data_IF_641887881311
#
_entry.id   IF_641887881311
#
_cell.length_a   1.000
_cell.length_b   1.000
_cell.length_c   1.000
_cell.angle_alpha   90.00
_cell.angle_beta   90.00
_cell.angle_gamma   90.00
#
_symmetry.space_group_name_H-M   'P 1'
#
loop_
_entity.id
_entity.type
_entity.pdbx_description
1 polymer ?
#
# COMPACT_ATOMS: atom_id res chain seq x y z
N UNK A 1 -9.70 -42.85 52.56
CA UNK A 1 -8.97 -42.95 54.05
C UNK A 1 -9.17 -41.06 54.04
N UNK A 2 -9.60 -40.96 54.97
CA UNK A 2 -9.59 -39.71 56.06
C UNK A 2 -8.44 -39.47 57.22
N UNK A 3 -8.09 -38.05 57.26
CA UNK A 3 -7.27 -37.44 58.48
C UNK A 3 -6.98 -36.70 58.21
N UNK A 4 -8.06 -35.18 58.04
CA UNK A 4 -7.46 -34.61 60.16
C UNK A 4 -6.36 -33.86 59.82
N UNK A 5 -5.85 -32.51 60.62
CA UNK A 5 -6.66 -31.55 61.53
C UNK A 5 -6.02 -30.41 61.06
N UNK A 6 -7.09 -29.33 61.83
CA UNK A 6 -7.46 -28.59 62.48
C UNK A 6 -6.40 -27.94 63.70
N UNK A 7 -5.84 -26.95 63.56
CA UNK A 7 -5.26 -25.46 64.46
C UNK A 7 -5.57 -24.31 64.22
N UNK A 8 -5.98 -23.93 65.42
CA UNK A 8 -7.01 -22.49 65.60
C UNK A 8 -6.17 -22.00 66.76
N UNK A 9 -6.58 -20.34 66.81
CA UNK A 9 -6.35 -19.12 67.37
C UNK A 9 -5.53 -19.21 68.41
N UNK A 10 -4.66 -18.05 68.63
CA UNK A 10 -4.67 -17.08 70.16
C UNK A 10 -4.02 -15.60 69.55
N UNK A 11 -4.59 -15.01 70.56
CA UNK A 11 -4.52 -13.44 70.50
C UNK A 11 -3.72 -12.77 71.06
N UNK A 12 -3.15 -11.28 70.85
CA UNK A 12 -2.84 -10.30 71.76
C UNK A 12 -0.81 -10.73 72.42
N UNK A 13 -0.16 -9.85 72.19
CA UNK A 13 -0.21 -8.51 72.66
C UNK A 13 1.01 -7.43 72.13
N UNK A 14 0.96 -6.29 72.16
CA UNK A 14 1.46 -4.90 71.71
C UNK A 14 3.05 -5.29 72.21
N UNK A 15 4.02 -4.46 71.37
CA UNK A 15 5.24 -3.70 71.81
C UNK A 15 5.69 -2.78 70.32
N UNK A 16 5.86 -1.45 70.59
CA UNK A 16 6.76 -0.60 69.94
C UNK A 16 6.94 -0.45 68.43
N UNK A 17 6.94 0.71 67.75
CA UNK A 17 7.68 1.33 67.51
C UNK A 17 9.37 1.44 67.32
N UNK A 18 10.16 1.68 65.88
CA UNK A 18 10.02 1.98 64.94
C UNK A 18 11.55 1.79 64.10
N UNK A 19 11.13 2.81 63.07
CA UNK A 19 12.51 2.99 62.01
C UNK A 19 12.73 2.00 61.39
N UNK A 20 12.50 1.91 59.81
CA UNK A 20 13.26 1.65 58.57
C UNK A 20 12.66 2.20 57.78
N UNK A 21 12.92 3.83 57.88
CA UNK A 21 12.80 4.75 56.53
C UNK A 21 13.30 4.44 55.61
N UNK A 22 12.37 4.77 54.41
CA UNK A 22 12.64 5.40 52.91
C UNK A 22 12.96 4.31 52.00
N UNK A 23 12.43 3.40 51.24
CA UNK A 23 12.29 3.77 50.00
C UNK A 23 11.34 4.24 49.36
N UNK A 24 11.88 4.89 48.31
CA UNK A 24 10.96 5.64 47.65
C UNK A 24 9.98 4.77 46.56
N UNK A 25 8.76 4.32 46.84
CA UNK A 25 8.11 3.82 45.60
C UNK A 25 7.86 4.31 44.64
N UNK A 26 8.10 5.02 43.89
CA UNK A 26 7.65 5.91 42.61
C UNK A 26 7.39 4.32 41.87
N UNK A 27 5.98 4.79 41.36
CA UNK A 27 4.98 4.04 40.31
C UNK A 27 6.27 4.24 38.92
N UNK A 28 7.01 3.20 38.62
CA UNK A 28 7.59 3.11 37.38
C UNK A 28 6.20 3.14 36.45
N UNK A 29 5.89 4.34 36.88
CA UNK A 29 5.00 4.46 34.59
C UNK A 29 5.84 4.51 33.79
N UNK A 30 5.78 3.10 33.55
CA UNK A 30 6.26 2.83 32.16
C UNK A 30 5.21 3.39 31.02
N UNK A 31 6.14 4.93 30.72
CA UNK A 31 5.31 5.43 29.87
C UNK A 31 5.75 4.49 28.25
N UNK A 32 4.58 4.07 27.82
CA UNK A 32 4.36 3.05 26.71
C UNK A 32 4.32 4.64 25.75
N UNK A 33 6.07 4.86 25.63
CA UNK A 33 6.58 5.35 24.36
C UNK A 33 6.21 4.79 23.45
N UNK A 34 5.18 4.60 22.56
CA UNK A 34 4.29 4.59 21.17
C UNK A 34 5.47 6.04 20.34
N UNK A 35 6.38 5.30 19.93
CA UNK A 35 7.26 5.93 18.85
C UNK A 35 5.65 6.77 18.16
N UNK A 36 5.80 7.96 17.68
CA UNK A 36 4.99 8.28 16.62
C UNK A 36 5.83 8.17 15.46
N UNK A 37 5.40 6.90 14.96
CA UNK A 37 6.01 6.46 13.21
C UNK A 37 5.09 7.73 12.80
N UNK A 38 6.00 8.53 11.69
CA UNK A 38 5.60 9.03 10.96
C UNK A 38 5.38 8.19 9.68
N UNK A 39 4.36 8.50 8.84
CA UNK A 39 3.86 7.24 8.14
C UNK A 39 4.93 7.29 6.92
N UNK A 40 5.23 5.87 6.70
CA UNK A 40 6.20 5.53 5.46
C UNK A 40 6.06 5.85 3.87
N UNK A 41 7.10 5.80 3.59
CA UNK A 41 6.47 6.39 1.80
C UNK A 41 5.68 5.62 1.09
N UNK A 42 5.96 4.40 1.56
CA UNK A 42 4.99 3.52 1.27
C UNK A 42 2.96 3.41 1.53
N UNK A 43 2.88 4.14 2.68
CA UNK A 43 1.86 4.41 3.36
C UNK A 43 0.82 5.63 2.59
N UNK A 44 1.99 6.43 2.66
CA UNK A 44 1.72 8.04 2.24
C UNK A 44 1.21 8.14 1.01
N UNK A 45 1.74 7.04 -0.07
CA UNK A 45 1.79 6.88 -1.74
C UNK A 45 -0.07 6.15 -1.35
N UNK A 46 -0.28 5.62 -0.69
CA UNK A 46 -1.33 4.54 -0.52
C UNK A 46 -2.45 5.29 0.09
N UNK A 47 -2.41 6.02 0.65
CA UNK A 47 -3.11 7.23 1.52
C UNK A 47 -3.68 7.95 -0.18
N UNK A 48 -2.69 8.64 -0.69
CA UNK A 48 -3.07 9.26 -1.96
C UNK A 48 -4.05 8.72 -2.97
N UNK A 49 -3.91 7.32 -3.17
CA UNK A 49 -4.27 6.15 -3.63
C UNK A 49 -6.06 6.34 -3.53
N UNK A 50 -5.65 6.19 -2.07
CA UNK A 50 -7.37 5.93 -1.80
C UNK A 50 -8.06 7.12 -1.73
N UNK A 51 -7.60 8.33 -1.13
CA UNK A 51 -8.03 9.28 -1.21
C UNK A 51 -8.39 10.00 -2.85
N UNK A 52 -7.52 9.77 -3.87
CA UNK A 52 -7.99 10.02 -4.99
C UNK A 52 -9.30 9.15 -5.54
N UNK A 53 -8.95 7.67 -5.22
CA UNK A 53 -9.97 6.58 -5.44
C UNK A 53 -9.43 6.33 -6.89
N UNK A 54 -8.73 7.10 -7.89
CA UNK A 54 -8.55 7.09 -9.41
C UNK A 54 -7.07 6.53 -9.16
N UNK A 55 -6.60 5.68 -10.05
CA UNK A 55 -5.08 6.09 -11.11
C UNK A 55 -5.04 5.99 -12.51
N UNK A 56 -4.99 6.95 -12.89
CA UNK A 56 -4.84 7.25 -14.46
C UNK A 56 -3.37 6.50 -14.51
N UNK A 57 -3.56 5.98 -16.01
CA UNK A 57 -2.74 4.98 -16.79
C UNK A 57 -2.69 5.68 -17.93
N UNK A 58 -1.56 6.25 -17.97
CA UNK A 58 -0.82 6.59 -19.35
C UNK A 58 -0.33 6.21 -20.21
N UNK A 59 -0.59 5.75 -22.00
CA UNK A 59 0.42 5.18 -22.91
C UNK A 59 0.24 6.46 -23.85
N UNK A 60 1.58 6.44 -23.93
CA UNK A 60 1.90 6.96 -25.58
C UNK A 60 2.52 6.59 -26.15
N UNK A 61 2.53 6.89 -27.67
CA UNK A 61 3.85 6.47 -28.50
C UNK A 61 5.04 7.14 -28.90
N UNK A 62 5.52 8.51 -28.35
CA UNK A 62 6.73 8.83 -27.77
C UNK A 62 6.52 9.78 -26.22
N UNK A 63 8.14 9.97 -25.83
CA UNK A 63 7.73 10.98 -24.91
C UNK A 63 7.29 12.38 -24.60
N UNK A 64 7.58 13.01 -26.03
CA UNK A 64 6.68 14.25 -25.75
C UNK A 64 5.15 14.61 -25.42
N UNK A 65 4.56 13.40 -26.17
CA UNK A 65 2.93 13.00 -26.29
C UNK A 65 2.81 12.66 -25.15
N UNK A 66 3.82 11.97 -24.22
CA UNK A 66 3.60 11.38 -23.05
C UNK A 66 3.88 12.95 -21.87
N UNK A 67 4.74 13.50 -22.02
CA UNK A 67 4.56 14.69 -20.88
C UNK A 67 3.61 15.27 -21.46
N UNK A 68 3.03 15.94 -22.63
CA UNK A 68 2.18 16.75 -23.20
C UNK A 68 0.54 16.40 -22.50
N UNK A 69 0.72 14.76 -22.37
CA UNK A 69 -0.59 14.09 -21.46
C UNK A 69 -1.13 13.91 -20.29
N UNK A 70 0.32 13.78 -19.61
CA UNK A 70 0.43 13.41 -18.48
C UNK A 70 0.62 15.19 -17.69
N UNK A 71 1.07 16.24 -18.18
CA UNK A 71 0.51 17.52 -17.49
C UNK A 71 -0.68 17.68 -17.55
N UNK A 72 -1.25 17.44 -19.42
CA UNK A 72 -2.78 17.79 -18.95
C UNK A 72 -4.01 16.96 -18.13
N UNK A 73 -3.23 16.19 -17.70
CA UNK A 73 -4.20 15.06 -16.54
C UNK A 73 -3.60 15.81 -15.03
N UNK A 74 -2.40 16.10 -14.82
CA UNK A 74 -2.20 16.41 -13.67
C UNK A 74 -3.17 18.15 -13.48
N UNK A 75 -2.72 19.14 -14.56
CA UNK A 75 -3.65 20.32 -14.44
C UNK A 75 -4.84 20.19 -14.45
N UNK A 76 -5.98 18.95 -14.74
CA UNK A 76 -6.54 18.62 -14.46
C UNK A 76 -7.32 17.93 -13.37
N UNK A 77 -6.43 18.02 -12.51
CA UNK A 77 -7.17 17.12 -11.50
C UNK A 77 -6.29 16.22 -10.89
N UNK A 78 -5.46 15.34 -11.62
CA UNK A 78 -5.83 14.09 -11.50
C UNK A 78 -4.54 14.17 -10.61
N UNK A 79 -4.39 13.57 -9.52
CA UNK A 79 -3.59 13.55 -8.45
C UNK A 79 -2.21 11.87 -8.20
N UNK A 80 -2.87 10.79 -9.05
CA UNK A 80 -2.01 9.73 -9.10
C UNK A 80 -2.48 9.27 -10.44
N UNK A 81 -1.09 8.90 -10.90
CA UNK A 81 -0.95 9.29 -12.81
C UNK A 81 0.45 7.72 -12.40
N UNK A 82 -0.18 6.70 -13.64
CA UNK A 82 0.76 5.61 -14.02
C UNK A 82 1.62 6.02 -15.39
N UNK A 83 2.85 5.87 -15.79
CA UNK A 83 3.17 6.06 -17.07
C UNK A 83 3.15 4.50 -17.50
N UNK A 84 2.75 3.93 -18.65
CA UNK A 84 3.44 2.39 -18.64
C UNK A 84 4.26 2.20 -19.36
N UNK A 85 5.43 1.55 -19.45
CA UNK A 85 7.05 0.50 -19.64
C UNK A 85 6.82 0.98 -21.44
N UNK A 86 5.56 0.43 -22.21
CA UNK A 86 6.00 0.58 -23.49
C UNK A 86 5.73 2.13 -23.96
N UNK A 87 5.90 3.41 -23.15
CA UNK A 87 5.99 4.55 -23.71
C UNK A 87 7.53 4.52 -24.08
N UNK A 88 7.76 4.91 -25.09
CA UNK A 88 9.42 5.38 -25.34
C UNK A 88 9.87 5.83 -24.28
N UNK A 89 10.79 6.42 -23.97
CA UNK A 89 11.40 6.99 -22.38
C UNK A 89 10.96 7.31 -20.96
N UNK A 90 10.08 6.24 -21.17
CA UNK A 90 9.26 6.38 -20.09
C UNK A 90 9.89 6.74 -18.68
N UNK A 91 11.52 6.48 -18.42
CA UNK A 91 11.94 6.91 -17.26
C UNK A 91 12.39 8.33 -17.43
N UNK A 92 12.69 8.84 -18.48
CA UNK A 92 13.02 10.45 -18.46
C UNK A 92 11.75 11.32 -18.64
N UNK A 93 11.03 11.07 -18.92
CA UNK A 93 9.14 11.45 -18.84
C UNK A 93 8.99 11.36 -17.46
N UNK A 94 8.84 10.23 -16.55
CA UNK A 94 9.20 9.90 -15.01
C UNK A 94 9.98 10.75 -14.35
N UNK A 95 10.84 11.00 -14.51
CA UNK A 95 12.19 12.29 -13.93
C UNK A 95 11.59 13.47 -14.44
N UNK A 96 11.65 14.32 -15.21
CA UNK A 96 10.72 15.22 -15.86
C UNK A 96 9.52 15.81 -14.94
N UNK A 97 8.56 14.72 -14.97
CA UNK A 97 7.15 15.08 -14.40
C UNK A 97 7.31 15.12 -12.30
N UNK A 98 8.19 14.58 -11.71
CA UNK A 98 8.61 14.55 -10.71
C UNK A 98 8.95 15.48 -10.10
N UNK A 99 9.97 16.13 -11.24
CA UNK A 99 11.20 17.41 -11.05
C UNK A 99 9.54 18.80 -10.76
N UNK A 100 8.80 18.39 -11.83
CA UNK A 100 8.30 19.58 -12.67
C UNK A 100 6.71 19.36 -11.02
N UNK A 101 6.44 18.55 -10.54
CA UNK A 101 5.10 17.71 -9.77
C UNK A 101 5.60 16.96 -8.69
N UNK A 102 6.30 17.82 -7.01
CA UNK A 102 6.53 16.95 -6.58
C UNK A 102 5.37 16.15 -5.53
N UNK A 103 4.44 16.76 -5.45
CA UNK A 103 3.31 16.13 -4.45
C UNK A 103 2.18 14.75 -5.42
N UNK A 104 1.87 14.61 -6.94
CA UNK A 104 1.56 13.65 -6.97
C UNK A 104 1.90 12.53 -7.01
N UNK A 105 1.16 11.64 -6.59
CA UNK A 105 1.80 10.05 -6.64
C UNK A 105 2.01 9.77 -7.91
N UNK A 106 3.03 9.86 -8.39
CA UNK A 106 3.50 9.21 -9.87
C UNK A 106 4.46 8.02 -10.01
N UNK A 107 3.83 6.95 -10.60
CA UNK A 107 4.47 5.57 -10.70
C UNK A 107 4.40 5.25 -12.45
N UNK A 108 4.91 3.89 -12.40
CA UNK A 108 5.45 3.52 -13.27
C UNK A 108 4.40 1.97 -13.85
N UNK A 109 3.93 1.51 -14.66
CA UNK A 109 2.99 0.52 -15.08
C UNK A 109 3.64 -0.63 -16.04
N UNK A 110 3.08 -1.73 -16.25
CA UNK A 110 3.35 -2.68 -17.08
C UNK A 110 5.28 -3.31 -16.58
N UNK A 111 5.41 -2.62 -15.44
CA UNK A 111 6.83 -3.47 -14.75
C UNK A 111 6.90 -4.84 -14.90
N UNK A 112 7.90 -5.70 -15.39
CA UNK A 112 7.89 -7.42 -15.52
C UNK A 112 9.09 -7.99 -14.88
N UNK A 113 10.10 -6.99 -14.68
CA UNK A 113 11.51 -7.63 -13.70
C UNK A 113 11.80 -6.17 -12.85
N UNK A 114 12.89 -6.84 -12.28
CA UNK A 114 13.70 -6.31 -11.27
C UNK A 114 14.44 -4.89 -11.51
N UNK A 115 15.03 -5.18 -12.74
CA UNK A 115 15.56 -3.91 -13.33
C UNK A 115 15.05 -3.00 -13.89
N UNK A 116 13.79 -3.05 -14.17
CA UNK A 116 12.64 -1.68 -14.55
C UNK A 116 11.85 -1.85 -13.48
N UNK A 117 12.21 -2.14 -12.37
CA UNK A 117 11.92 -1.92 -11.11
C UNK A 117 12.67 -0.93 -10.17
N UNK A 118 14.07 -1.27 -10.32
CA UNK A 118 14.99 -0.08 -9.90
C UNK A 118 14.89 0.62 -10.73
N UNK A 119 14.85 1.31 -12.04
CA UNK A 119 14.90 2.14 -13.34
C UNK A 119 13.67 3.15 -12.91
N UNK A 120 12.66 2.34 -12.62
CA UNK A 120 11.12 3.38 -12.33
C UNK A 120 11.39 3.86 -11.00
N UNK A 121 12.31 3.26 -9.86
CA UNK A 121 12.29 3.58 -8.53
C UNK A 121 13.41 4.99 -8.42
N UNK A 122 15.09 4.51 -9.00
CA UNK A 122 15.80 5.79 -9.03
C UNK A 122 15.35 7.38 -10.05
N UNK A 123 14.33 6.59 -11.23
CA UNK A 123 13.34 8.21 -11.87
C UNK A 123 12.61 8.58 -10.89
N UNK A 124 12.49 8.11 -9.51
CA UNK A 124 11.03 8.72 -8.48
C UNK A 124 9.75 8.32 -8.66
N UNK A 125 9.28 6.98 -9.48
CA UNK A 125 8.65 6.40 -9.07
C UNK A 125 7.80 6.49 -7.41
N UNK A 126 6.69 6.66 -6.83
CA UNK A 126 6.28 6.51 -5.85
C UNK A 126 5.67 4.88 -5.59
N UNK A 127 5.25 4.69 -6.94
CA UNK A 127 4.47 3.52 -6.96
C UNK A 127 4.84 2.35 -8.46
N UNK A 128 4.97 1.35 -8.34
CA UNK A 128 5.20 0.41 -9.51
C UNK A 128 4.27 -0.47 -10.14
N UNK A 129 3.34 -0.79 -10.88
CA UNK A 129 2.37 -1.45 -11.28
C UNK A 129 2.90 -3.06 -12.42
N UNK A 130 2.18 -3.84 -12.53
CA UNK A 130 2.30 -5.02 -13.01
C UNK A 130 1.45 -5.93 -13.23
N UNK A 131 0.93 -6.29 -14.65
CA UNK A 131 -0.12 -6.94 -14.85
C UNK A 131 -0.30 -8.41 -14.40
N UNK A 132 0.51 -8.46 -13.57
CA UNK A 132 0.69 -10.29 -13.02
C UNK A 132 1.31 -10.06 -11.99
N UNK A 133 0.95 -10.81 -11.18
CA UNK A 133 1.93 -10.69 -9.55
C UNK A 133 3.61 -11.29 -10.32
N UNK A 134 4.21 -10.58 -10.08
CA UNK A 134 5.82 -10.82 -10.22
C UNK A 134 6.75 -10.76 -8.86
N UNK A 135 6.68 -12.23 -8.77
CA UNK A 135 7.56 -12.55 -6.77
C UNK A 135 8.96 -11.53 -6.83
N UNK A 136 9.69 -11.65 -7.77
CA UNK A 136 10.99 -11.10 -8.06
C UNK A 136 11.12 -9.69 -7.23
N UNK A 137 9.94 -8.88 -8.02
CA UNK A 137 10.11 -7.39 -7.90
C UNK A 137 9.30 -7.41 -6.14
N UNK A 138 8.62 -8.21 -5.82
CA UNK A 138 7.50 -8.09 -4.34
C UNK A 138 8.64 -8.47 -3.30
N UNK A 139 10.07 -9.07 -3.80
CA UNK A 139 11.18 -9.49 -2.72
C UNK A 139 12.27 -8.32 -3.23
N UNK A 140 12.88 -7.78 -3.99
CA UNK A 140 13.22 -6.50 -4.32
C UNK A 140 12.70 -5.06 -3.70
N UNK A 141 11.20 -4.97 -3.84
CA UNK A 141 10.80 -3.72 -3.29
C UNK A 141 10.73 -4.14 -2.01
N UNK A 142 10.95 -4.65 -0.96
CA UNK A 142 10.41 -4.87 0.02
C UNK A 142 10.77 -3.87 1.43
N UNK A 143 12.52 -3.59 0.63
CA UNK A 143 13.51 -2.90 1.77
C UNK A 143 13.43 -1.18 1.07
N UNK A 144 12.85 -1.51 -0.50
CA UNK A 144 12.13 0.34 -1.00
C UNK A 144 11.27 0.81 -0.69
N UNK A 145 11.35 2.37 -0.67
CA UNK A 145 10.33 2.98 -0.47
C UNK A 145 9.44 2.84 -1.23
N UNK A 146 9.11 2.36 -2.39
CA UNK A 146 8.55 2.36 -3.45
C UNK A 146 7.06 1.45 -3.40
N UNK A 147 5.42 1.75 -3.53
CA UNK A 147 5.01 0.76 -3.38
C UNK A 147 4.28 -0.18 -4.66
N UNK A 148 4.56 -1.41 -4.40
CA UNK A 148 4.22 -2.28 -5.68
C UNK A 148 2.39 -3.05 -5.68
N UNK A 149 1.84 -2.78 -6.72
CA UNK A 149 0.63 -3.05 -7.24
C UNK A 149 0.69 -4.01 -8.00
N UNK A 150 1.05 -5.17 -7.74
CA UNK A 150 0.72 -6.33 -8.47
C UNK A 150 -0.40 -6.51 -8.85
N UNK A 151 -0.59 -7.38 -10.34
CA UNK A 151 -2.11 -7.52 -11.13
C UNK A 151 -2.29 -8.92 -10.62
N UNK A 152 -3.72 -9.50 -10.61
CA UNK A 152 -4.53 -10.42 -10.20
C UNK A 152 -5.54 -10.73 -10.90
N UNK A 153 -5.83 -12.36 -11.00
CA UNK A 153 -7.08 -12.57 -11.91
C UNK A 153 -8.05 -13.46 -10.76
N UNK A 154 -7.03 -14.04 -9.97
CA UNK A 154 -7.74 -15.32 -9.30
C UNK A 154 -7.42 -14.85 -7.75
N UNK A 155 -8.43 -15.92 -6.82
CA UNK A 155 -8.28 -15.61 -5.44
C UNK A 155 -7.33 -16.22 -4.68
N UNK A 156 -6.76 -17.14 -5.43
CA UNK A 156 -5.42 -17.60 -5.10
C UNK A 156 -4.08 -16.92 -5.42
N UNK A 157 -3.95 -15.66 -6.34
CA UNK A 157 -3.56 -14.80 -6.66
C UNK A 157 -3.21 -13.42 -6.05
N UNK A 158 -4.49 -13.40 -5.24
CA UNK A 158 -4.72 -11.96 -4.45
C UNK A 158 -4.14 -12.75 -3.18
N UNK A 159 -4.36 -13.97 -2.84
CA UNK A 159 -3.87 -14.78 -1.33
C UNK A 159 -2.35 -14.99 -1.42
N UNK A 160 -1.72 -15.15 -2.54
CA UNK A 160 -0.25 -15.03 -2.85
C UNK A 160 0.26 -13.76 -2.75
N UNK A 161 -0.16 -12.65 -3.24
CA UNK A 161 -0.10 -11.20 -2.84
C UNK A 161 0.16 -10.51 -1.81
N UNK A 162 -0.76 -10.89 -1.15
CA UNK A 162 -0.99 -10.77 0.07
C UNK A 162 -0.36 -10.92 1.35
N UNK A 163 0.21 -12.52 1.45
CA UNK A 163 1.09 -13.43 1.97
C UNK A 163 2.45 -12.61 1.40
N UNK A 164 2.80 -11.93 0.43
CA UNK A 164 4.02 -11.49 -0.06
C UNK A 164 4.27 -9.98 0.60
N UNK A 165 2.95 -9.71 0.98
CA UNK A 165 3.02 -8.20 1.94
C UNK A 165 2.56 -7.21 1.18
N UNK A 166 1.95 -7.39 0.02
CA UNK A 166 0.76 -6.69 -1.04
C UNK A 166 0.34 -5.47 -0.51
N UNK A 167 -0.05 -4.68 -0.51
CA UNK A 167 -0.81 -3.69 0.49
C UNK A 167 -2.59 -2.86 -0.82
N UNK A 168 -2.03 -3.33 -1.91
CA UNK A 168 -3.23 -3.32 -2.77
C UNK A 168 -2.32 -3.97 -3.83
N UNK A 169 -3.74 -4.67 -4.57
CA UNK A 169 -3.86 -5.51 -6.18
C UNK A 169 -4.36 -4.75 -6.92
N UNK A 170 -4.73 -4.91 -8.40
CA UNK A 170 -5.17 -4.54 -9.66
C UNK A 170 -5.76 -6.00 -10.10
N UNK A 171 -6.73 -5.96 -9.87
CA UNK A 171 -7.59 -7.31 -10.11
C UNK A 171 -7.66 -6.97 -11.59
N UNK A 172 -7.50 -7.83 -12.35
CA UNK A 172 -7.28 -8.13 -14.05
C UNK A 172 -8.36 -8.46 -14.45
N UNK A 173 -9.65 -7.58 -15.17
CA UNK A 173 -10.96 -7.71 -15.57
C UNK A 173 -11.14 -8.29 -16.87
N UNK A 174 -10.29 -7.97 -18.14
CA UNK A 174 -10.78 -8.72 -18.53
C UNK A 174 -10.95 -9.86 -19.36
N UNK A 175 -11.88 -10.02 -19.99
CA UNK A 175 -13.22 -10.96 -19.66
C UNK A 175 -13.72 -11.55 -18.50
N UNK A 176 -13.50 -10.76 -17.62
CA UNK A 176 -14.63 -11.88 -16.10
C UNK A 176 -15.95 -11.13 -15.71
N UNK A 177 -16.70 -11.61 -15.80
CA UNK A 177 -18.10 -11.47 -15.36
C UNK A 177 -18.23 -10.39 -14.08
N UNK A 178 -18.74 -9.64 -13.80
CA UNK A 178 -19.00 -8.43 -12.75
C UNK A 178 -19.71 -9.52 -11.81
N UNK A 179 -20.55 -11.13 -11.80
CA UNK A 179 -20.32 -11.67 -10.23
C UNK A 179 -19.00 -12.61 -10.25
N UNK A 180 -18.33 -12.61 -10.74
CA UNK A 180 -16.89 -13.04 -10.81
C UNK A 180 -16.45 -12.20 -9.75
N UNK A 181 -15.64 -10.71 -10.72
CA UNK A 181 -15.41 -10.07 -9.79
C UNK A 181 -15.78 -9.51 -8.78
N UNK A 182 -17.48 -9.40 -8.49
CA UNK A 182 -18.01 -9.66 -6.85
C UNK A 182 -17.35 -10.84 -6.08
N UNK A 183 -17.31 -11.35 -6.57
CA UNK A 183 -17.04 -12.46 -5.59
C UNK A 183 -15.40 -13.21 -5.18
N UNK A 184 -14.37 -12.45 -6.39
CA UNK A 184 -12.87 -11.79 -5.84
C UNK A 184 -13.38 -10.81 -4.67
N UNK A 185 -14.00 -10.16 -4.90
CA UNK A 185 -14.02 -8.95 -3.91
C UNK A 185 -14.62 -9.75 -2.64
N UNK A 186 -15.70 -10.38 -2.27
CA UNK A 186 -15.47 -11.20 -0.95
C UNK A 186 -14.97 -12.07 -0.10
N UNK A 187 -14.23 -12.94 -1.14
CA UNK A 187 -13.35 -13.64 -0.53
C UNK A 187 -11.96 -12.99 0.14
N UNK A 188 -11.81 -11.59 -0.40
CA UNK A 188 -10.80 -10.96 0.41
C UNK A 188 -10.74 -9.80 0.43
N UNK A 189 -11.87 -9.30 2.22
CA UNK A 189 -12.19 -8.25 2.52
C UNK A 189 -11.46 -6.78 3.08
N UNK A 190 -10.40 -7.37 3.17
CA UNK A 190 -8.99 -6.75 3.94
C UNK A 190 -7.79 -6.44 2.85
N UNK A 191 -7.94 -6.72 1.70
CA UNK A 191 -6.79 -6.06 0.45
C UNK A 191 -7.46 -5.47 -0.05
N UNK A 192 -7.13 -4.04 -0.36
CA UNK A 192 -7.09 -2.86 -1.23
C UNK A 192 -7.21 -3.30 -2.73
N UNK A 193 -8.34 -2.83 -3.79
CA UNK A 193 -7.99 -3.82 -4.69
C UNK A 193 -8.59 -2.40 -5.63
N UNK A 194 -8.01 -2.55 -7.27
CA UNK A 194 -8.28 -1.30 -8.37
C UNK A 194 -9.12 -2.31 -9.35
N UNK A 195 -9.65 -2.22 -10.00
CA UNK A 195 -10.29 -2.36 -11.24
C UNK A 195 -10.30 -0.98 -12.12
N UNK A 196 -10.18 -1.97 -13.59
CA UNK A 196 -9.97 -0.59 -15.20
C UNK A 196 -11.56 -0.38 -15.07
N UNK A 197 -11.59 0.88 -14.93
CA UNK A 197 -13.45 1.13 -15.68
C UNK A 197 -13.55 2.35 -16.97
N UNK A 198 -12.81 3.17 -17.05
CA UNK A 198 -12.40 3.62 -18.54
C UNK A 198 -11.66 3.90 -19.12
N UNK A 199 -11.68 3.53 -20.52
CA UNK A 199 -10.65 3.83 -21.71
C UNK A 199 -10.98 5.20 -22.52
N UNK A 200 -10.24 6.23 -22.51
CA UNK A 200 -10.14 7.47 -23.00
C UNK A 200 -8.89 6.92 -24.43
N UNK A 201 -9.27 6.81 -25.44
CA UNK A 201 -8.10 6.87 -26.41
C UNK A 201 -8.45 8.15 -27.36
N UNK A 202 -7.42 8.44 -27.62
CA UNK A 202 -7.09 9.33 -28.81
C UNK A 202 -6.06 8.45 -29.74
N UNK A 203 -5.79 9.13 -30.94
CA UNK A 203 -5.45 8.25 -32.22
C UNK A 203 -3.66 7.78 -31.72
N UNK A 204 -2.90 8.81 -30.65
CA UNK A 204 -1.46 8.48 -30.12
C UNK A 204 -1.41 8.22 -28.35
N UNK A 205 -2.86 8.64 -28.01
CA UNK A 205 -2.58 8.13 -26.52
C UNK A 205 -3.99 7.51 -25.70
N UNK A 206 -3.60 6.50 -25.23
CA UNK A 206 -4.27 5.64 -24.10
C UNK A 206 -4.02 6.27 -22.90
N UNK A 207 -5.29 6.80 -22.20
CA UNK A 207 -5.23 6.84 -21.01
C UNK A 207 -6.71 5.69 -20.14
N UNK A 208 -6.22 5.07 -19.24
CA UNK A 208 -6.78 3.80 -18.66
C UNK A 208 -7.17 4.74 -16.92
N UNK A 209 -8.13 4.73 -16.65
CA UNK A 209 -8.57 4.84 -14.88
C UNK A 209 -8.98 3.75 -14.63
N UNK A 210 -7.90 3.23 -13.85
CA UNK A 210 -8.19 2.52 -12.49
C UNK A 210 -8.99 3.23 -11.30
N UNK A 211 -10.09 2.32 -11.24
CA UNK A 211 -11.32 2.74 -10.02
C UNK A 211 -10.78 1.95 -8.59
N UNK A 212 -10.49 2.64 -7.15
CA UNK A 212 -10.53 1.66 -5.98
C UNK A 212 -11.60 1.36 -5.81
N UNK A 213 -12.18 0.26 -5.73
CA UNK A 213 -13.31 -0.92 -5.73
C UNK A 213 -13.20 -0.86 -3.82
N UNK A 214 -14.47 -0.22 -3.37
CA UNK A 214 -14.48 -0.10 -2.14
C UNK A 214 -15.21 -1.12 -1.91
N UNK A 215 -14.91 -2.16 -1.26
CA UNK A 215 -16.18 -3.15 -0.01
C UNK A 215 -17.30 -2.46 0.10
N UNK A 216 -18.17 -1.90 -0.13
CA UNK A 216 -19.12 -1.15 -0.25
C UNK A 216 -20.02 -2.22 0.70
N UNK A 217 -19.72 -1.87 2.40
CA UNK A 217 -20.92 -2.44 3.34
C UNK A 217 -22.45 -2.15 2.50
N UNK A 218 -22.54 -3.31 1.99
CA UNK A 218 -23.94 -3.78 1.39
C UNK A 218 -25.38 -2.60 2.54
#
# INVERSE_FOLDING_TARGET
MAVTSLGICARTSSASLSLLSSLPRSPLRVSCYSPQLSPSPIDKTLTQIQNSGVIACLRANSAEQALKAARAALSGGISVLEIVMSTPGVFEVLQQLVQENPNPALGVGTVLNVEDAKNATNSGAKFLMSPATVKDIMVDVKCAEVLYIPGVMTPTEILSAYDTGAKIVKIQSENISPEEQQQLFYQMPYLIKMQSFKMISKKYINLQILQLCRASRL
#
